data_IF_073793697418
#
_entry.id   IF_073793697418
#
_cell.length_a   1.000
_cell.length_b   1.000
_cell.length_c   1.000
_cell.angle_alpha   90.00
_cell.angle_beta   90.00
_cell.angle_gamma   90.00
#
_symmetry.space_group_name_H-M   'P 1'
#
loop_
_entity.id
_entity.type
_entity.pdbx_description
1 polymer ?
#
# COMPACT_ATOMS: atom_id res chain seq x y z
N UNK A 1 -4.38 10.51 23.20
CA UNK A 1 -3.46 10.32 24.63
C UNK A 1 -2.36 9.84 23.95
N UNK A 2 -1.04 9.83 24.20
CA UNK A 2 0.04 8.84 24.09
C UNK A 2 0.91 8.45 25.67
N UNK A 3 0.93 7.11 25.78
CA UNK A 3 1.57 6.71 26.88
C UNK A 3 2.69 5.99 26.53
N UNK A 4 3.66 6.52 27.28
CA UNK A 4 5.00 6.26 26.89
C UNK A 4 5.60 5.53 28.01
N UNK A 5 6.38 4.41 28.36
CA UNK A 5 6.93 3.82 28.97
C UNK A 5 6.75 2.29 29.04
N UNK A 6 7.89 1.24 29.70
CA UNK A 6 8.12 0.17 29.57
C UNK A 6 6.93 -0.57 30.56
N UNK A 7 6.42 -1.60 30.02
CA UNK A 7 5.60 -2.99 30.78
C UNK A 7 4.49 -2.31 30.70
N UNK A 8 3.71 -1.33 30.48
CA UNK A 8 2.59 -1.23 30.72
C UNK A 8 1.50 -2.33 29.82
N UNK A 9 0.78 -3.23 29.77
CA UNK A 9 0.27 -4.32 29.12
C UNK A 9 -1.14 -3.48 28.48
N UNK A 10 -2.00 -3.04 29.58
CA UNK A 10 -3.03 -2.15 28.98
C UNK A 10 -3.47 -0.80 29.62
N UNK A 11 -3.95 -0.28 28.88
CA UNK A 11 -4.39 0.98 29.51
C UNK A 11 -5.88 1.38 29.43
N UNK A 12 -6.84 1.68 30.39
CA UNK A 12 -8.06 2.03 30.01
C UNK A 12 -8.03 3.38 30.44
N UNK A 13 -9.09 3.77 29.76
CA UNK A 13 -9.81 5.04 29.55
C UNK A 13 -11.45 5.00 30.43
N UNK A 14 -11.51 5.50 31.38
CA UNK A 14 -13.08 5.61 31.55
C UNK A 14 -13.02 7.22 32.02
N UNK A 15 -14.71 7.28 31.11
CA UNK A 15 -14.89 8.63 31.26
C UNK A 15 -17.02 8.34 31.80
N UNK A 16 -16.74 9.21 32.31
CA UNK A 16 -18.67 9.24 32.67
C UNK A 16 -19.59 8.97 32.05
N UNK A 17 -20.49 7.84 32.42
CA UNK A 17 -21.57 8.06 31.45
C UNK A 17 -21.29 7.25 30.18
N UNK A 18 -19.70 6.87 29.56
CA UNK A 18 -19.17 5.78 28.45
C UNK A 18 -18.77 4.60 29.16
N UNK A 19 -18.96 3.94 28.20
CA UNK A 19 -18.46 1.83 28.43
C UNK A 19 -16.61 2.62 28.57
N UNK A 20 -16.30 1.94 29.52
CA UNK A 20 -14.27 1.97 29.83
C UNK A 20 -14.16 1.21 28.74
N UNK A 21 -13.10 2.07 27.46
CA UNK A 21 -12.35 1.49 26.67
C UNK A 21 -10.79 0.85 27.03
N UNK A 22 -10.60 -0.30 27.08
CA UNK A 22 -9.39 -0.99 26.87
C UNK A 22 -8.40 -1.01 25.81
N UNK A 23 -7.20 -0.41 25.54
CA UNK A 23 -6.48 -0.35 24.64
C UNK A 23 -4.96 -1.29 24.68
N UNK A 24 -4.42 -2.58 24.48
CA UNK A 24 -3.53 -2.97 24.80
C UNK A 24 -2.31 -2.59 23.87
N UNK A 25 -1.46 -2.18 24.96
CA UNK A 25 -0.18 -1.44 24.50
C UNK A 25 0.98 -2.44 24.59
N UNK A 26 0.68 -3.47 25.02
CA UNK A 26 1.89 -4.92 24.71
C UNK A 26 3.19 -5.06 23.34
N UNK A 27 2.22 -4.55 22.14
CA UNK A 27 2.98 -4.84 20.80
C UNK A 27 3.44 -3.59 19.95
N UNK A 28 2.33 -2.41 20.41
CA UNK A 28 2.77 -1.25 19.81
C UNK A 28 2.38 0.04 21.11
N UNK A 29 2.75 1.02 21.46
CA UNK A 29 2.58 2.46 22.07
C UNK A 29 1.88 2.87 20.25
N UNK A 30 0.74 3.13 21.11
CA UNK A 30 -0.26 4.17 19.95
C UNK A 30 -1.20 4.93 20.55
N UNK A 31 -1.77 5.92 19.44
CA UNK A 31 -2.44 6.94 20.21
C UNK A 31 -3.88 6.60 20.30
N UNK A 32 -4.58 6.75 21.33
CA UNK A 32 -5.66 6.21 21.45
C UNK A 32 -6.59 8.03 22.13
N UNK A 33 -8.01 8.00 21.31
CA UNK A 33 -8.72 8.74 21.41
C UNK A 33 -9.41 9.11 23.18
N UNK A 34 -9.59 10.36 23.41
CA UNK A 34 -10.29 10.68 24.67
C UNK A 34 -11.17 10.92 24.74
N UNK A 35 -11.42 11.34 23.09
CA UNK A 35 -13.06 12.23 22.63
C UNK A 35 -12.93 13.56 23.13
N UNK A 36 -14.15 14.42 22.66
CA UNK A 36 -14.68 14.98 23.35
C UNK A 36 -14.56 15.30 24.38
N UNK A 37 -14.18 16.26 24.82
CA UNK A 37 -13.74 16.57 26.63
C UNK A 37 -14.79 17.83 27.01
N UNK A 38 -15.50 18.13 27.45
CA UNK A 38 -15.78 19.68 28.38
C UNK A 38 -14.97 20.30 29.17
N UNK A 39 -15.28 21.57 29.33
CA UNK A 39 -14.36 22.26 30.54
C UNK A 39 -15.31 21.61 32.04
N UNK A 40 -14.21 21.17 33.40
CA UNK A 40 -14.95 20.57 33.88
C UNK A 40 -14.88 19.48 34.44
N UNK A 41 -14.83 18.50 32.83
CA UNK A 41 -14.86 16.88 32.66
C UNK A 41 -13.83 16.14 33.43
N UNK A 42 -14.14 14.88 33.87
CA UNK A 42 -12.58 14.39 34.63
C UNK A 42 -12.88 13.12 33.42
N UNK A 43 -11.12 12.96 32.93
CA UNK A 43 -11.32 11.33 32.54
C UNK A 43 -9.94 10.73 33.23
N UNK A 44 -10.27 9.69 33.32
CA UNK A 44 -9.88 8.66 34.08
C UNK A 44 -8.98 7.72 33.40
N UNK A 45 -7.35 7.66 33.43
CA UNK A 45 -6.53 6.89 32.11
C UNK A 45 -5.97 5.90 33.29
N UNK A 46 -6.04 4.79 33.89
CA UNK A 46 -5.77 3.40 34.54
C UNK A 46 -4.77 2.78 33.35
N UNK A 47 -3.92 1.97 33.92
CA UNK A 47 -3.33 0.83 33.30
C UNK A 47 -2.35 -0.16 34.46
N UNK A 48 -2.51 -1.54 34.04
CA UNK A 48 -2.01 -2.21 34.88
C UNK A 48 -0.09 -2.19 34.72
N UNK A 49 0.24 -1.98 35.22
CA UNK A 49 2.12 -1.78 35.38
C UNK A 49 2.52 -3.45 36.76
N UNK A 50 3.47 -3.99 36.13
CA UNK A 50 4.00 -5.54 36.16
C UNK A 50 4.33 -5.12 37.19
N UNK A 51 4.01 -6.00 38.39
CA UNK A 51 5.32 -5.80 39.81
C UNK A 51 6.34 -6.12 39.39
N UNK A 52 7.07 -5.24 40.48
CA UNK A 52 8.34 -5.38 40.84
C UNK A 52 9.62 -4.40 39.74
N UNK A 53 8.85 -3.82 38.90
CA UNK A 53 9.63 -2.97 38.29
C UNK A 53 9.68 -1.10 38.46
N UNK A 54 10.58 -0.26 38.79
CA UNK A 54 10.94 0.88 38.77
C UNK A 54 10.72 1.29 37.21
N UNK A 55 9.90 1.84 36.76
CA UNK A 55 9.63 2.34 35.55
C UNK A 55 9.09 3.41 35.36
N UNK A 56 9.26 4.29 34.71
CA UNK A 56 8.55 5.79 34.52
C UNK A 56 7.40 6.01 33.57
N UNK A 57 6.28 6.08 34.04
CA UNK A 57 5.19 6.17 33.18
C UNK A 57 4.81 7.64 32.45
N UNK A 58 5.13 8.01 31.14
CA UNK A 58 4.77 9.51 30.64
C UNK A 58 3.41 9.64 29.76
N UNK A 59 2.66 10.23 30.40
CA UNK A 59 1.87 10.28 29.70
C UNK A 59 1.67 12.05 28.77
N UNK A 60 1.21 11.74 27.39
CA UNK A 60 0.99 12.75 26.58
C UNK A 60 -0.26 13.14 26.66
N UNK A 61 -1.28 14.87 26.82
CA UNK A 61 -1.82 14.59 26.43
C UNK A 61 -2.06 15.81 25.43
N UNK A 62 -2.72 15.53 24.44
CA UNK A 62 -2.52 16.50 23.49
C UNK A 62 -4.17 17.17 22.69
N UNK A 63 -4.76 18.43 22.34
CA UNK A 63 -5.92 18.54 21.97
C UNK A 63 -5.74 19.01 20.55
N UNK A 64 -6.24 18.25 19.44
CA UNK A 64 -6.35 18.38 18.10
C UNK A 64 -7.10 20.02 17.58
N UNK A 65 -6.56 20.45 17.01
CA UNK A 65 -7.08 21.65 16.60
C UNK A 65 -8.07 21.27 15.54
N UNK A 66 -8.92 21.60 15.46
CA UNK A 66 -9.74 21.07 14.50
C UNK A 66 -9.74 21.85 13.59
N UNK A 67 -9.50 23.27 13.90
CA UNK A 67 -9.79 24.40 12.23
C UNK A 67 -7.95 24.25 11.82
N UNK A 68 -7.36 23.85 12.03
CA UNK A 68 -6.12 23.62 11.28
C UNK A 68 -6.24 22.83 10.59
N UNK A 69 -6.65 21.61 11.07
CA UNK A 69 -6.57 20.39 10.28
C UNK A 69 -7.44 20.80 9.34
N UNK A 70 -8.88 21.55 9.57
CA UNK A 70 -9.94 21.51 8.41
C UNK A 70 -9.58 22.87 7.19
N UNK A 71 -8.58 23.86 7.69
CA UNK A 71 -7.76 24.21 6.59
C UNK A 71 -6.91 23.79 5.91
N UNK A 72 -6.26 22.77 6.34
CA UNK A 72 -4.86 22.34 6.10
C UNK A 72 -6.17 20.99 4.60
N UNK A 73 -6.79 20.31 5.23
CA UNK A 73 -7.59 19.68 4.35
C UNK A 73 -8.31 20.46 2.92
N UNK A 74 -8.86 20.96 3.17
CA UNK A 74 -9.25 22.09 2.90
C UNK A 74 -8.19 23.23 1.03
N UNK A 75 -7.55 22.95 1.65
CA UNK A 75 -5.97 23.74 1.10
C UNK A 75 -5.63 22.37 0.00
N UNK A 76 -5.83 21.07 0.66
CA UNK A 76 -5.33 19.89 -0.44
C UNK A 76 -6.82 19.43 -1.24
N UNK A 77 -8.04 20.02 -0.62
CA UNK A 77 -8.82 19.30 -1.21
C UNK A 77 -8.70 20.25 -2.45
N UNK A 78 -8.50 21.61 -2.44
CA UNK A 78 -8.94 22.16 -3.68
C UNK A 78 -7.86 22.08 -5.03
N UNK A 79 -6.76 21.33 -4.84
CA UNK A 79 -5.85 21.01 -5.76
C UNK A 79 -5.85 19.34 -5.71
N UNK A 80 -6.98 18.59 -5.43
CA UNK A 80 -6.89 17.25 -5.72
C UNK A 80 -7.31 16.91 -7.18
N UNK A 81 -7.11 15.27 -7.68
CA UNK A 81 -7.89 14.75 -8.82
C UNK A 81 -9.01 14.64 -8.59
N UNK A 82 -9.31 15.17 -9.70
CA UNK A 82 -10.72 15.23 -10.51
C UNK A 82 -10.69 14.30 -11.29
N UNK A 83 -11.87 13.44 -11.75
CA UNK A 83 -12.16 12.08 -13.07
C UNK A 83 -11.72 11.24 -12.29
N UNK A 84 -11.44 11.19 -10.94
CA UNK A 84 -10.59 9.88 -10.44
C UNK A 84 -10.88 8.43 -11.16
N UNK A 85 -10.03 7.33 -11.63
CA UNK A 85 -10.53 6.28 -11.85
C UNK A 85 -9.34 5.39 -11.11
N UNK A 86 -9.70 4.44 -10.42
CA UNK A 86 -8.80 3.40 -10.27
C UNK A 86 -9.37 1.99 -10.70
N UNK A 87 -8.78 1.02 -11.41
CA UNK A 87 -8.38 -0.08 -11.54
C UNK A 87 -7.55 -1.26 -11.12
N UNK A 88 -7.24 -2.11 -11.38
CA UNK A 88 -6.00 -3.13 -10.82
C UNK A 88 -4.50 -2.71 -11.07
N UNK A 89 -4.43 -2.33 -12.13
CA UNK A 89 -3.06 -1.97 -12.17
C UNK A 89 -2.53 -0.75 -12.89
N UNK A 90 -4.17 0.50 -12.52
CA UNK A 90 -3.91 1.55 -12.96
C UNK A 90 -4.44 2.57 -12.20
N UNK A 91 -3.91 3.67 -11.83
CA UNK A 91 -5.12 5.35 -11.21
C UNK A 91 -4.61 6.61 -12.55
N UNK A 92 -5.84 6.96 -12.71
CA UNK A 92 -5.72 8.11 -13.39
C UNK A 92 -7.09 9.05 -13.00
N UNK A 93 -6.58 10.27 -13.57
CA UNK A 93 -7.65 11.45 -13.28
C UNK A 93 -6.84 12.88 -13.99
N UNK A 94 -7.43 14.08 -13.60
CA UNK A 94 -7.12 15.29 -13.93
C UNK A 94 -6.83 16.17 -12.42
N UNK A 95 -5.57 17.06 -12.52
CA UNK A 95 -5.73 17.96 -11.51
C UNK A 95 -4.88 19.55 -12.13
N UNK A 96 -5.53 20.44 -11.43
CA UNK A 96 -5.34 21.74 -11.90
C UNK A 96 -4.19 22.73 -10.41
N UNK A 97 -3.19 22.51 -11.01
CA UNK A 97 -2.43 23.20 -10.49
C UNK A 97 -1.80 24.77 -10.45
N UNK A 98 -2.18 25.71 -9.31
CA UNK A 98 -2.05 26.86 -9.10
C UNK A 98 -0.49 27.82 -9.49
N UNK A 99 0.21 26.51 -8.52
CA UNK A 99 1.45 26.93 -8.30
C UNK A 99 2.46 25.80 -8.62
N UNK A 100 3.74 25.78 -8.68
CA UNK A 100 4.78 24.81 -9.08
C UNK A 100 4.75 23.91 -7.67
N UNK A 101 3.98 22.93 -7.63
CA UNK A 101 4.22 21.99 -6.47
C UNK A 101 4.34 19.99 -6.72
N UNK A 102 4.37 19.57 -5.68
CA UNK A 102 3.91 17.79 -5.64
C UNK A 102 2.93 17.56 -5.90
N UNK A 103 2.42 16.82 -6.50
CA UNK A 103 0.80 16.17 -6.25
C UNK A 103 1.66 15.18 -5.73
N UNK A 104 1.08 14.74 -4.73
CA UNK A 104 1.20 13.46 -3.34
C UNK A 104 0.19 12.57 -3.66
N UNK A 105 0.61 11.20 -3.87
CA UNK A 105 -0.35 10.22 -3.92
C UNK A 105 -0.21 9.28 -2.54
N UNK A 106 -0.75 8.86 -2.08
CA UNK A 106 -1.01 8.01 -0.87
C UNK A 106 -1.33 6.68 -1.44
N UNK A 107 -0.17 6.34 -2.31
CA UNK A 107 0.43 4.73 -3.04
C UNK A 107 2.04 4.73 -2.89
N UNK A 108 2.88 3.53 -2.40
CA UNK A 108 3.73 3.38 -1.57
C UNK A 108 4.78 3.60 -3.00
N UNK A 109 5.75 4.13 -2.68
CA UNK A 109 6.93 4.36 -3.13
C UNK A 109 7.57 3.49 -3.67
N UNK A 110 7.40 2.36 -4.97
CA UNK A 110 7.97 0.89 -5.16
C UNK A 110 7.99 1.53 -6.66
N UNK A 111 9.36 -0.15 -7.14
CA UNK A 111 9.87 0.23 -8.57
C UNK A 111 9.07 -0.12 -9.40
N UNK A 112 8.12 -0.82 -9.56
CA UNK A 112 6.60 -1.22 -9.95
C UNK A 112 5.80 -0.14 -10.48
N UNK A 113 6.15 1.15 -9.99
CA UNK A 113 5.24 2.03 -10.62
C UNK A 113 5.87 3.08 -11.48
N UNK A 114 4.79 3.70 -13.09
CA UNK A 114 5.43 4.44 -13.75
C UNK A 114 3.89 5.33 -13.21
N UNK A 115 4.98 6.69 -14.09
CA UNK A 115 3.78 7.83 -14.32
C UNK A 115 4.01 8.80 -15.93
N UNK A 116 2.80 9.06 -16.41
CA UNK A 116 2.58 9.91 -17.11
C UNK A 116 1.80 11.09 -17.02
N UNK A 117 2.25 12.17 -16.94
CA UNK A 117 1.25 13.51 -17.42
C UNK A 117 1.73 14.13 -18.62
N UNK A 118 0.22 14.42 -19.02
CA UNK A 118 -0.05 15.03 -20.43
C UNK A 118 0.27 13.77 -21.60
N UNK A 119 0.51 12.80 -21.07
CA UNK A 119 0.67 11.28 -22.01
C UNK A 119 2.54 11.16 -22.07
N UNK A 120 3.00 11.57 -21.78
CA UNK A 120 4.29 12.20 -21.22
C UNK A 120 5.31 11.54 -20.07
N UNK A 121 6.25 10.54 -20.20
CA UNK A 121 6.95 9.53 -19.28
C UNK A 121 6.76 11.33 -18.36
N UNK A 122 6.56 10.71 -16.89
CA UNK A 122 7.15 11.39 -15.66
C UNK A 122 7.74 10.42 -14.46
N UNK A 123 8.59 11.45 -13.58
CA UNK A 123 9.76 11.02 -13.01
C UNK A 123 8.93 10.67 -11.34
N UNK A 124 8.51 9.50 -10.45
CA UNK A 124 8.23 9.45 -9.55
C UNK A 124 9.77 9.63 -8.38
N UNK A 125 9.09 10.34 -7.29
CA UNK A 125 9.85 11.04 -6.25
C UNK A 125 8.97 10.57 -4.94
N UNK A 126 9.80 10.05 -4.07
CA UNK A 126 9.98 9.62 -2.83
C UNK A 126 9.56 10.95 -2.06
N UNK A 127 8.09 10.93 -1.44
CA UNK A 127 8.11 11.68 -0.52
C UNK A 127 7.64 11.00 1.02
N UNK A 128 8.36 11.98 1.97
CA UNK A 128 8.45 11.25 3.46
C UNK A 128 8.65 9.81 3.81
N UNK A 129 10.12 9.31 2.65
CA UNK A 129 10.38 8.72 2.77
C UNK A 129 9.52 7.18 2.31
N UNK A 130 8.60 7.27 1.97
CA UNK A 130 7.77 6.16 1.73
C UNK A 130 6.52 6.16 0.70
N UNK A 131 5.89 7.46 0.38
CA UNK A 131 4.99 7.87 -0.40
C UNK A 131 5.30 8.30 -1.95
N UNK A 132 4.31 8.23 -2.85
CA UNK A 132 4.98 8.60 -4.06
C UNK A 132 4.57 10.17 -4.22
N UNK A 133 5.48 10.46 -5.44
CA UNK A 133 4.88 12.09 -5.73
C UNK A 133 5.29 12.34 -7.09
N UNK A 134 4.72 12.97 -7.94
CA UNK A 134 4.87 14.08 -9.11
C UNK A 134 5.04 15.16 -8.89
N UNK A 135 6.11 15.98 -9.76
CA UNK A 135 6.59 16.89 -9.69
C UNK A 135 5.47 17.27 -10.65
N UNK A 136 4.76 19.02 -10.55
CA UNK A 136 3.69 19.66 -11.74
C UNK A 136 4.25 20.73 -12.00
N UNK A 137 3.92 21.51 -12.76
CA UNK A 137 4.04 22.83 -13.07
C UNK A 137 2.71 23.75 -12.90
N UNK A 138 2.19 24.71 -13.13
CA UNK A 138 0.89 25.58 -12.99
C UNK A 138 1.03 24.82 -14.65
N UNK A 139 -1.06 24.89 -14.18
CA UNK A 139 -1.34 23.90 -15.74
C UNK A 139 -2.49 23.31 -15.32
N UNK A 140 -3.27 22.89 -15.72
CA UNK A 140 -4.05 21.32 -15.85
C UNK A 140 -3.57 20.26 -16.57
N UNK A 141 -3.37 19.34 -15.84
CA UNK A 141 -2.42 17.68 -16.05
C UNK A 141 -3.25 16.78 -15.98
N UNK A 142 -3.39 16.18 -17.19
CA UNK A 142 -3.92 14.42 -17.38
C UNK A 142 -2.69 13.77 -16.33
N UNK A 143 -2.98 13.00 -15.41
CA UNK A 143 -2.16 12.36 -14.72
C UNK A 143 -2.90 10.48 -14.95
N UNK A 144 -1.69 9.46 -15.09
CA UNK A 144 -1.88 8.27 -15.01
C UNK A 144 -0.50 7.65 -14.41
N UNK A 145 -1.52 6.77 -13.16
CA UNK A 145 -0.30 5.78 -12.99
C UNK A 145 -0.61 4.44 -13.00
N UNK A 146 0.70 3.58 -13.94
CA UNK A 146 0.55 2.66 -13.92
C UNK A 146 1.41 1.58 -13.08
N UNK A 147 1.38 -0.25 -12.91
CA UNK A 147 1.89 -0.81 -12.24
C UNK A 147 2.53 -1.94 -12.84
N UNK A 148 3.42 -2.46 -12.74
CA UNK A 148 4.17 -3.90 -13.57
C UNK A 148 4.78 -4.24 -11.97
N UNK A 149 4.42 -5.20 -11.19
CA UNK A 149 5.07 -5.46 -10.90
C UNK A 149 6.91 -6.31 -11.03
N UNK A 150 7.74 -6.12 -10.32
CA UNK A 150 8.96 -6.50 -10.44
C UNK A 150 9.18 -7.33 -10.59
N UNK A 151 10.46 -7.76 -11.79
CA UNK A 151 10.32 -9.23 -12.47
C UNK A 151 9.19 -9.90 -13.21
N UNK A 152 8.20 -9.28 -13.17
CA UNK A 152 6.98 -10.02 -14.10
C UNK A 152 7.01 -10.11 -15.46
N UNK A 153 7.70 -9.36 -15.98
CA UNK A 153 8.07 -9.49 -17.68
C UNK A 153 9.06 -10.75 -17.58
N UNK A 154 10.37 -11.00 -17.10
CA UNK A 154 11.23 -11.64 -16.86
C UNK A 154 10.34 -13.06 -16.40
N UNK A 155 9.88 -13.02 -15.56
CA UNK A 155 8.62 -13.92 -15.07
C UNK A 155 7.79 -14.87 -16.63
N UNK A 156 7.16 -13.99 -17.43
CA UNK A 156 6.88 -13.88 -18.83
C UNK A 156 7.77 -14.90 -19.57
N UNK A 157 8.40 -14.06 -19.73
CA UNK A 157 9.54 -14.52 -20.62
C UNK A 157 9.78 -16.36 -20.72
N UNK A 158 10.39 -16.35 -19.15
CA UNK A 158 10.82 -17.57 -18.60
C UNK A 158 9.87 -18.66 -18.83
N UNK A 159 8.07 -18.66 -18.63
CA UNK A 159 7.35 -19.34 -18.61
C UNK A 159 6.53 -19.57 -20.36
N UNK A 160 6.90 -18.58 -21.01
CA UNK A 160 6.89 -18.72 -22.69
C UNK A 160 8.18 -19.61 -23.08
N UNK A 161 9.48 -19.61 -22.56
CA UNK A 161 10.27 -20.20 -22.94
C UNK A 161 10.28 -21.65 -22.61
N UNK A 162 9.90 -22.02 -21.68
CA UNK A 162 9.36 -22.92 -20.84
C UNK A 162 8.27 -23.64 -21.83
N UNK A 163 7.43 -23.10 -21.81
CA UNK A 163 5.92 -24.02 -22.72
C UNK A 163 6.40 -24.19 -24.12
N UNK A 164 7.56 -23.31 -24.62
CA UNK A 164 7.85 -23.73 -26.21
C UNK A 164 8.77 -24.83 -25.88
N UNK A 165 9.77 -24.85 -25.18
CA UNK A 165 10.82 -25.99 -25.09
C UNK A 165 9.89 -27.35 -24.66
N UNK A 166 8.72 -27.04 -24.06
CA UNK A 166 7.80 -28.37 -23.94
C UNK A 166 7.44 -29.01 -25.29
N UNK A 167 6.73 -28.09 -25.65
CA UNK A 167 5.94 -28.17 -27.10
C UNK A 167 7.13 -28.66 -28.11
N UNK A 168 8.02 -27.84 -28.31
CA UNK A 168 9.12 -28.83 -29.05
C UNK A 168 9.20 -30.24 -28.54
N UNK A 169 9.58 -30.74 -27.71
CA UNK A 169 9.79 -31.68 -27.20
C UNK A 169 8.83 -33.00 -27.16
N UNK A 170 7.29 -32.41 -27.10
CA UNK A 170 6.12 -33.38 -27.14
C UNK A 170 6.15 -33.61 -28.54
N UNK A 171 6.44 -32.39 -29.29
CA UNK A 171 6.54 -32.71 -30.52
C UNK A 171 7.43 -33.88 -31.56
N UNK A 172 8.70 -33.71 -31.31
CA UNK A 172 9.78 -34.51 -31.33
C UNK A 172 9.57 -36.01 -30.95
N UNK A 173 8.77 -36.22 -29.93
CA UNK A 173 8.21 -37.78 -29.42
C UNK A 173 7.50 -37.77 -30.24
N UNK A 174 5.98 -37.28 -30.83
CA UNK A 174 5.24 -37.72 -31.61
C UNK A 174 6.00 -37.79 -32.82
N UNK A 175 7.02 -37.05 -33.09
CA UNK A 175 7.10 -37.58 -34.61
C UNK A 175 8.15 -38.63 -34.81
N UNK A 176 8.86 -38.98 -33.37
CA UNK A 176 9.74 -40.23 -33.72
C UNK A 176 8.85 -40.91 -33.63
N UNK A 177 7.72 -41.43 -32.75
CA UNK A 177 6.88 -42.50 -32.31
C UNK A 177 5.96 -42.75 -33.70
N UNK A 178 5.94 -41.95 -34.72
CA UNK A 178 5.19 -42.20 -36.13
C UNK A 178 6.24 -42.76 -36.64
N UNK A 179 7.59 -42.30 -36.31
CA UNK A 179 8.80 -42.93 -37.39
C UNK A 179 8.90 -44.01 -37.38
N UNK A 180 8.47 -44.97 -36.13
CA UNK A 180 9.14 -46.15 -35.46
C UNK A 180 7.85 -46.74 -35.71
N UNK A 181 6.53 -46.33 -35.91
CA UNK A 181 5.34 -47.33 -36.50
C UNK A 181 5.28 -47.57 -38.12
N UNK A 182 6.39 -46.91 -38.50
CA UNK A 182 6.43 -46.94 -40.13
C UNK A 182 7.84 -48.48 -40.61
N UNK A 183 8.54 -48.60 -39.32
CA UNK A 183 9.46 -49.42 -39.58
C UNK A 183 9.27 -50.80 -39.48
N UNK A 184 8.55 -51.56 -38.78
CA UNK A 184 7.53 -52.53 -38.65
C UNK A 184 6.55 -53.46 -39.88
N UNK A 185 7.09 -53.88 -41.06
CA UNK A 185 6.45 -54.29 -42.36
C UNK A 185 6.29 -55.55 -41.58
N UNK A 186 5.27 -56.25 -41.55
CA UNK A 186 4.45 -57.41 -40.87
C UNK A 186 5.73 -58.70 -41.74
N UNK A 187 5.99 -59.12 -41.31
CA UNK A 187 6.92 -60.37 -41.84
C UNK A 187 5.61 -61.05 -42.27
N UNK A 188 5.32 -61.91 -43.56
CA UNK A 188 4.30 -63.42 -43.34
C UNK A 188 4.99 -64.35 -43.05
N UNK A 189 3.68 -65.03 -41.91
CA UNK A 189 3.94 -66.28 -41.60
C UNK A 189 3.88 -67.32 -42.85
N UNK A 190 5.08 -68.15 -43.21
CA UNK A 190 5.22 -69.09 -44.41
C UNK A 190 4.93 -70.53 -43.12
N UNK A 191 3.89 -71.00 -43.99
CA UNK A 191 3.45 -72.72 -43.43
C UNK A 191 4.17 -73.27 -43.37
#
# INVERSE_FOLDING_TARGET
>A
AYVSGGGIKNVEVDRLGIQPQSYNMERRPYLFPLGSISAGETVSIGGEIPADTDQYLTLYVYRLNQQVLEEGYQRLEDEALTDLRVEDTAVSGNVTVRTEGMLYCSIPFEPGWSAQVDGEPAELVPLCGAMTGIRLTPGTHSIRLNYVPDGFREGVLITGASVLLLGADLAAAYVWKKRRKKVHPCEPSNA
#
